data_IF_723189670411
#
_entry.id   IF_723189670411
#
_cell.length_a   1.000
_cell.length_b   1.000
_cell.length_c   1.000
_cell.angle_alpha   90.00
_cell.angle_beta   90.00
_cell.angle_gamma   90.00
#
_symmetry.space_group_name_H-M   'P 1'
#
loop_
_entity.id
_entity.type
_entity.pdbx_description
1 polymer ?
#
# COMPACT_ATOMS: atom_id res chain seq x y z
N UNK A 1 18.98 7.58 9.08
CA UNK A 1 19.61 7.41 10.63
C UNK A 1 21.25 7.57 10.85
N UNK A 2 21.49 7.84 12.36
CA UNK A 2 22.38 9.11 12.58
C UNK A 2 23.70 8.12 12.51
N UNK A 3 23.90 6.88 12.57
CA UNK A 3 24.92 5.97 12.86
C UNK A 3 25.70 5.15 11.61
N UNK A 4 25.17 5.29 10.34
CA UNK A 4 25.35 5.75 8.98
C UNK A 4 25.20 4.44 8.50
N UNK A 5 24.32 3.16 9.20
CA UNK A 5 23.11 2.70 8.29
C UNK A 5 21.91 3.16 8.21
N UNK A 6 21.30 2.40 7.26
CA UNK A 6 20.30 2.50 5.94
C UNK A 6 18.91 1.59 6.16
N UNK A 7 18.04 1.78 5.70
CA UNK A 7 16.63 1.62 5.67
C UNK A 7 16.10 1.58 4.45
N UNK A 8 15.87 0.53 3.70
CA UNK A 8 15.31 0.21 2.46
C UNK A 8 13.75 0.00 2.63
N UNK A 9 12.55 0.17 1.92
CA UNK A 9 11.12 0.19 1.87
C UNK A 9 11.12 -0.27 0.31
N UNK A 10 11.00 -1.26 0.17
CA UNK A 10 10.63 -1.81 -1.43
C UNK A 10 9.22 -3.15 -1.84
N UNK A 11 8.58 -2.62 -2.88
CA UNK A 11 7.24 -3.18 -2.52
C UNK A 11 6.94 -4.13 -3.93
N UNK A 12 6.70 -5.25 -4.22
CA UNK A 12 6.64 -5.97 -4.85
C UNK A 12 5.56 -5.85 -6.31
N UNK A 13 6.59 -5.46 -7.31
CA UNK A 13 5.72 -4.03 -8.19
C UNK A 13 6.36 -5.16 -9.76
N UNK A 14 5.30 -5.42 -10.30
CA UNK A 14 5.53 -6.08 -12.18
C UNK A 14 3.70 -5.77 -12.61
N UNK A 15 3.82 -5.53 -13.79
CA UNK A 15 2.80 -5.34 -14.71
C UNK A 15 2.73 -7.07 -15.67
N UNK A 16 1.35 -7.11 -15.73
CA UNK A 16 1.44 -8.50 -17.00
C UNK A 16 0.39 -8.24 -17.96
N UNK A 17 0.96 -8.14 -19.39
CA UNK A 17 0.50 -7.77 -20.94
C UNK A 17 -0.44 -8.78 -21.17
N UNK A 18 -1.82 -9.15 -21.43
CA UNK A 18 -2.73 -10.70 -21.65
C UNK A 18 -2.70 -9.85 -22.99
N UNK A 19 -2.92 -10.58 -24.43
CA UNK A 19 -3.39 -10.22 -25.45
C UNK A 19 -4.93 -11.23 -25.81
N UNK A 20 -5.79 -10.73 -26.10
CA UNK A 20 -6.54 -11.38 -26.44
C UNK A 20 -7.29 -11.08 -28.15
N UNK A 21 -7.74 -12.33 -28.89
CA UNK A 21 -7.93 -12.11 -30.31
C UNK A 21 -9.08 -12.63 -30.75
N UNK A 22 -10.13 -11.47 -30.70
CA UNK A 22 -11.40 -11.75 -30.97
C UNK A 22 -11.35 -12.24 -32.64
N UNK A 23 -11.85 -13.78 -32.82
CA UNK A 23 -11.66 -14.79 -34.11
C UNK A 23 -13.17 -14.37 -34.46
N UNK A 24 -13.86 -13.65 -34.63
CA UNK A 24 -14.69 -13.24 -35.08
C UNK A 24 -14.57 -11.70 -35.77
N UNK A 25 -14.05 -10.71 -35.07
CA UNK A 25 -13.68 -9.13 -36.16
C UNK A 25 -12.52 -9.07 -36.12
N UNK A 26 -11.46 -10.36 -36.12
CA UNK A 26 -10.04 -10.11 -36.17
C UNK A 26 -9.42 -9.25 -35.54
N UNK A 27 -9.84 -8.67 -34.70
CA UNK A 27 -9.14 -7.35 -34.06
C UNK A 27 -8.05 -8.04 -32.49
N UNK A 28 -7.63 -7.29 -31.84
CA UNK A 28 -6.63 -7.85 -30.86
C UNK A 28 -6.90 -6.97 -29.68
N UNK A 29 -7.35 -7.02 -28.49
CA UNK A 29 -7.63 -6.79 -27.08
C UNK A 29 -6.67 -6.82 -26.09
N UNK A 30 -5.77 -5.43 -25.99
CA UNK A 30 -4.79 -5.59 -24.76
C UNK A 30 -5.56 -5.69 -23.50
N UNK A 31 -5.19 -6.51 -22.16
CA UNK A 31 -5.13 -6.58 -20.86
C UNK A 31 -3.70 -5.87 -20.29
N UNK A 32 -3.96 -4.98 -19.59
CA UNK A 32 -2.75 -4.58 -18.81
C UNK A 32 -3.15 -5.22 -16.72
N UNK A 33 -2.63 -6.15 -16.40
CA UNK A 33 -3.02 -6.36 -14.90
C UNK A 33 -1.74 -5.41 -14.47
N UNK A 34 -1.94 -5.28 -13.22
CA UNK A 34 -0.90 -4.08 -12.36
C UNK A 34 -0.83 -4.82 -11.11
N UNK A 35 0.51 -5.17 -10.84
CA UNK A 35 0.29 -6.27 -9.45
C UNK A 35 1.07 -5.40 -8.16
N UNK A 36 0.70 -4.68 -7.48
CA UNK A 36 1.49 -4.22 -6.31
C UNK A 36 1.14 -4.40 -5.05
N UNK A 37 1.93 -5.77 -4.81
CA UNK A 37 1.77 -7.17 -3.73
C UNK A 37 2.52 -6.27 -2.18
N UNK A 38 3.14 -7.42 -2.25
CA UNK A 38 3.88 -6.95 -0.63
C UNK A 38 5.01 -5.82 -0.69
N UNK A 39 4.75 -5.28 0.98
CA UNK A 39 6.06 -4.42 1.14
C UNK A 39 7.15 -5.09 1.67
N UNK A 40 8.53 -4.93 1.52
CA UNK A 40 9.28 -5.23 2.22
C UNK A 40 10.15 -4.07 2.99
N UNK A 41 10.30 -4.46 4.38
CA UNK A 41 11.39 -2.99 4.73
C UNK A 41 12.76 -3.79 5.46
N UNK A 42 13.62 -3.07 4.95
CA UNK A 42 15.26 -3.81 5.21
C UNK A 42 15.40 -2.90 5.87
N UNK A 43 16.30 -3.17 7.27
CA UNK A 43 16.92 -2.35 8.24
C UNK A 43 18.64 -2.80 7.97
N UNK A 44 19.85 -1.95 7.68
CA UNK A 44 20.69 -2.96 7.47
C UNK A 44 21.74 -1.79 8.01
N UNK A 45 22.49 -2.41 8.89
CA UNK A 45 23.55 -1.97 9.77
C UNK A 45 24.83 -0.82 9.26
N UNK A 46 25.42 -0.26 9.77
CA UNK A 46 26.19 0.39 9.34
C UNK A 46 27.70 -0.54 8.32
N UNK A 47 27.49 -1.49 8.60
CA UNK A 47 29.11 -2.75 8.22
C UNK A 47 27.91 -2.93 7.26
N UNK A 48 26.82 -2.81 6.62
CA UNK A 48 26.42 -3.44 5.51
C UNK A 48 25.36 -4.27 5.66
N UNK A 49 25.61 -5.16 6.90
CA UNK A 49 24.93 -6.22 7.30
C UNK A 49 23.39 -5.82 7.35
N UNK A 50 22.66 -6.91 6.89
CA UNK A 50 20.97 -6.87 7.27
C UNK A 50 20.72 -7.02 8.59
N UNK A 51 20.28 -6.12 9.68
CA UNK A 51 20.35 -6.22 11.09
C UNK A 51 18.74 -7.11 11.19
N UNK A 52 17.53 -7.03 10.06
CA UNK A 52 16.37 -7.45 10.34
C UNK A 52 15.49 -6.99 8.50
N UNK A 53 14.68 -8.20 8.43
CA UNK A 53 14.08 -7.59 7.21
C UNK A 53 12.39 -7.93 7.45
N UNK A 54 11.36 -7.29 6.93
CA UNK A 54 9.85 -7.38 7.52
C UNK A 54 9.45 -8.11 6.04
N UNK A 55 8.48 -8.53 6.00
CA UNK A 55 7.41 -8.22 4.82
C UNK A 55 6.11 -7.87 5.89
N UNK A 56 5.33 -7.37 5.24
CA UNK A 56 3.89 -6.24 5.07
C UNK A 56 3.22 -6.94 3.92
N UNK A 57 1.96 -7.98 4.53
CA UNK A 57 1.57 -8.30 3.39
C UNK A 57 0.20 -7.99 2.66
N UNK A 58 0.56 -7.93 1.26
CA UNK A 58 -0.40 -6.82 1.01
C UNK A 58 -0.75 -7.43 -0.60
N UNK A 59 -2.17 -7.31 -1.10
CA UNK A 59 -2.12 -7.91 -2.20
C UNK A 59 -3.20 -6.94 -3.26
N UNK A 60 -2.62 -5.87 -4.40
CA UNK A 60 -3.83 -4.95 -4.72
C UNK A 60 -3.09 -5.66 -6.44
N UNK A 61 -4.44 -6.19 -6.76
CA UNK A 61 -4.38 -6.49 -8.13
C UNK A 61 -5.53 -6.03 -9.11
N UNK A 62 -5.25 -5.43 -9.83
CA UNK A 62 -6.00 -4.20 -10.42
C UNK A 62 -5.87 -4.23 -12.57
N UNK A 63 -6.81 -4.55 -12.99
CA UNK A 63 -6.67 -4.15 -14.33
C UNK A 63 -7.04 -2.74 -15.14
N UNK A 64 -6.20 -2.50 -16.46
CA UNK A 64 -5.79 -1.27 -17.02
C UNK A 64 -6.64 -0.40 -16.26
N UNK A 65 -6.07 0.21 -14.95
CA UNK A 65 -6.28 1.57 -14.11
C UNK A 65 -4.67 1.72 -13.87
N UNK A 66 -3.73 1.50 -14.37
CA UNK A 66 -2.60 1.86 -14.01
C UNK A 66 -2.18 1.62 -12.47
N UNK A 67 -2.74 0.78 -11.88
CA UNK A 67 -2.15 0.82 -10.35
C UNK A 67 -2.77 2.36 -9.93
N UNK A 68 -3.73 3.02 -9.94
CA UNK A 68 -4.23 4.67 -9.94
C UNK A 68 -4.54 4.63 -8.44
N UNK A 69 -4.83 3.61 -7.79
CA UNK A 69 -5.66 3.71 -6.13
C UNK A 69 -3.98 2.57 -5.45
N UNK A 70 -3.46 1.82 -6.40
CA UNK A 70 -2.05 1.06 -5.46
C UNK A 70 -1.24 1.59 -4.94
N UNK A 71 -0.20 0.91 -4.72
CA UNK A 71 0.61 0.80 -3.78
C UNK A 71 0.90 1.36 -2.23
N UNK A 72 1.59 2.28 -1.63
CA UNK A 72 1.71 2.66 -0.43
C UNK A 72 2.40 4.15 0.02
N UNK A 73 1.94 4.62 0.98
CA UNK A 73 2.39 5.89 1.48
C UNK A 73 3.09 5.37 2.83
N UNK A 74 4.37 6.06 2.66
CA UNK A 74 4.84 6.23 4.35
C UNK A 74 5.26 7.05 4.89
N UNK A 75 5.71 7.18 6.21
CA UNK A 75 6.21 8.58 7.15
C UNK A 75 7.01 7.44 7.98
N UNK A 76 7.89 8.05 8.27
CA UNK A 76 8.93 7.83 9.80
C UNK A 76 8.90 8.64 10.73
N UNK A 77 8.61 8.26 11.93
CA UNK A 77 8.55 9.20 13.28
C UNK A 77 9.17 8.38 14.15
N UNK A 78 9.79 9.22 14.97
CA UNK A 78 10.61 8.75 15.90
C UNK A 78 11.58 7.47 15.58
N UNK A 79 11.13 6.13 16.33
CA UNK A 79 11.93 5.10 15.98
C UNK A 79 10.48 4.14 15.68
N UNK A 80 9.59 4.63 14.55
CA UNK A 80 8.31 4.09 13.87
C UNK A 80 8.83 4.15 12.76
N UNK A 81 8.14 3.19 11.43
CA UNK A 81 7.75 2.94 10.54
C UNK A 81 6.55 2.97 10.21
N UNK A 82 5.26 3.96 9.20
CA UNK A 82 4.35 3.59 9.08
C UNK A 82 3.80 3.80 7.41
N UNK A 83 3.16 2.19 7.40
CA UNK A 83 3.27 2.18 6.33
C UNK A 83 1.07 2.18 5.87
N UNK A 84 0.85 3.39 4.59
CA UNK A 84 -0.68 3.11 4.63
C UNK A 84 -0.82 3.10 3.26
N UNK A 85 -2.22 2.03 3.09
CA UNK A 85 -1.96 1.68 1.91
C UNK A 85 -3.55 1.09 1.82
N UNK A 86 -4.00 1.08 0.44
CA UNK A 86 -5.59 0.50 0.39
C UNK A 86 -5.72 -1.04 0.03
N UNK A 87 -6.52 -1.43 1.14
CA UNK A 87 -6.78 -2.85 1.35
C UNK A 87 -7.89 -3.81 1.46
N UNK A 88 -8.14 -4.93 1.48
CA UNK A 88 -9.75 -5.57 1.83
C UNK A 88 -9.87 -5.35 2.96
N UNK A 89 -11.66 -5.24 3.66
CA UNK A 89 -11.95 -4.92 5.25
C UNK A 89 -11.94 -6.78 5.36
N UNK A 90 -12.36 -7.50 4.42
CA UNK A 90 -11.96 -9.03 4.95
C UNK A 90 -10.49 -9.30 5.51
N UNK A 91 -9.82 -9.01 5.12
CA UNK A 91 -8.24 -9.15 5.97
C UNK A 91 -8.85 -8.67 7.71
N UNK A 92 -9.19 -7.79 7.22
CA UNK A 92 -9.27 -7.51 9.00
C UNK A 92 -10.15 -8.69 9.56
N UNK A 93 -11.36 -8.71 9.07
CA UNK A 93 -12.57 -9.49 10.10
C UNK A 93 -12.32 -10.77 9.82
N UNK A 94 -11.43 -12.08 8.96
CA UNK A 94 -11.39 -12.93 9.06
C UNK A 94 -10.52 -13.58 10.25
N UNK A 95 -11.57 -14.71 10.48
CA UNK A 95 -10.82 -15.34 11.69
C UNK A 95 -9.85 -16.50 11.03
N UNK A 96 -9.65 -16.66 9.35
CA UNK A 96 -8.85 -17.09 8.53
C UNK A 96 -7.53 -15.94 8.12
N UNK A 97 -6.40 -16.12 9.19
CA UNK A 97 -5.41 -15.15 8.84
C UNK A 97 -4.34 -15.86 7.85
N UNK A 98 -4.94 -17.31 7.20
CA UNK A 98 -3.66 -18.05 6.24
C UNK A 98 -4.74 -17.16 4.87
N UNK A 99 -5.61 -16.50 4.09
CA UNK A 99 -6.11 -15.82 3.49
C UNK A 99 -5.70 -14.52 3.38
N UNK A 100 -5.48 -14.14 2.17
CA UNK A 100 -5.26 -12.67 2.54
C UNK A 100 -6.52 -12.28 0.82
N UNK A 101 -7.33 -11.58 1.01
CA UNK A 101 -8.41 -10.70 0.01
C UNK A 101 -7.18 -9.58 -0.72
N UNK A 102 -8.04 -9.63 -2.42
CA UNK A 102 -7.11 -8.88 -3.51
C UNK A 102 -8.06 -7.33 -2.62
N UNK A 103 -7.47 -6.61 -2.69
CA UNK A 103 -8.35 -4.93 -2.49
C UNK A 103 -8.94 -5.10 -3.98
N UNK A 104 -10.25 -4.26 -3.86
CA UNK A 104 -11.22 -4.05 -4.94
C UNK A 104 -12.18 -2.82 -5.03
N UNK A 105 -11.44 -1.85 -4.59
CA UNK A 105 -12.41 -0.33 -4.47
C UNK A 105 -13.21 -0.52 -3.68
N UNK A 106 -14.43 -1.28 -3.93
CA UNK A 106 -15.76 -1.28 -3.34
C UNK A 106 -15.59 -1.53 -1.95
N UNK A 107 -15.28 -2.63 -1.61
CA UNK A 107 -14.77 -2.92 0.16
C UNK A 107 -13.32 -2.68 0.45
N UNK A 108 -12.96 -1.07 0.38
CA UNK A 108 -11.61 -0.92 0.01
C UNK A 108 -11.72 -0.31 2.07
N UNK A 109 -10.28 -0.64 2.18
CA UNK A 109 -9.76 0.69 3.67
C UNK A 109 -8.89 0.75 3.33
N UNK A 110 -8.66 2.15 4.21
CA UNK A 110 -7.23 2.54 4.47
C UNK A 110 -6.51 1.65 5.48
N UNK A 111 -5.63 1.03 5.63
CA UNK A 111 -4.83 0.23 6.08
C UNK A 111 -3.46 1.03 6.68
N UNK A 112 -3.41 0.79 7.97
CA UNK A 112 -2.12 0.99 8.74
C UNK A 112 -1.23 0.21 9.23
N UNK A 113 0.55 -0.16 8.69
CA UNK A 113 1.33 -1.24 9.24
C UNK A 113 1.81 0.10 9.90
N UNK A 114 1.91 -0.57 11.45
CA UNK A 114 3.07 0.24 12.27
C UNK A 114 4.53 -0.82 12.57
N UNK A 115 5.58 -0.15 12.01
CA UNK A 115 6.87 -1.12 12.44
C UNK A 115 7.47 -0.55 13.28
N UNK A 116 7.97 -1.52 14.36
CA UNK A 116 8.76 -0.80 15.49
C UNK A 116 10.09 -0.70 14.49
N UNK A 117 11.39 -0.25 15.61
CA UNK A 117 12.68 -0.27 15.50
C UNK A 117 13.90 -1.79 15.56
N UNK A 118 12.64 -2.99 15.93
CA UNK A 118 13.01 -4.27 16.15
C UNK A 118 12.41 -4.96 14.56
N UNK A 119 11.95 -4.42 13.90
CA UNK A 119 11.23 -4.99 12.97
C UNK A 119 10.07 -5.51 12.69
N UNK A 120 9.70 -5.86 14.35
CA UNK A 120 7.81 -6.42 14.66
C UNK A 120 7.11 -5.17 14.06
N UNK A 121 6.02 -5.49 13.75
CA UNK A 121 5.04 -4.89 12.93
C UNK A 121 3.59 -5.60 13.73
N UNK A 122 2.46 -4.69 13.38
CA UNK A 122 1.75 -4.46 13.75
C UNK A 122 0.18 -3.67 12.41
N UNK A 123 -0.81 -4.40 12.19
CA UNK A 123 -1.68 -3.91 11.13
C UNK A 123 -3.08 -3.68 11.75
N UNK A 124 -3.59 -2.96 11.28
CA UNK A 124 -4.82 -1.38 11.66
C UNK A 124 -5.70 -1.00 10.73
N UNK A 125 -6.96 -1.52 10.82
CA UNK A 125 -7.64 -0.49 9.91
C UNK A 125 -8.03 0.98 10.66
N UNK A 126 -7.60 1.96 9.39
CA UNK A 126 -7.75 3.26 9.86
C UNK A 126 -9.48 4.10 9.58
N UNK A 127 -10.03 3.90 8.59
CA UNK A 127 -10.95 3.68 8.24
C UNK A 127 -11.45 3.48 6.53
N UNK A 128 -12.75 3.11 6.62
CA UNK A 128 -13.07 2.49 5.30
C UNK A 128 -12.88 4.00 4.23
N UNK A 129 -12.98 3.39 3.01
CA UNK A 129 -12.86 4.45 2.26
C UNK A 129 -14.30 5.14 1.39
N UNK A 130 -15.72 4.14 1.76
CA UNK A 130 -16.88 4.46 1.51
C UNK A 130 -16.99 5.38 2.86
N UNK A 131 -16.74 5.57 3.27
CA UNK A 131 -16.96 6.55 5.13
C UNK A 131 -16.78 7.68 4.30
N UNK A 132 -15.91 7.77 3.34
CA UNK A 132 -15.59 9.04 3.38
C UNK A 132 -15.90 9.80 1.38
N UNK A 133 -16.42 8.90 0.98
CA UNK A 133 -16.87 8.75 0.09
C UNK A 133 -15.72 9.00 -1.34
N UNK A 134 -14.47 8.28 -0.89
CA UNK A 134 -13.75 8.62 -2.08
C UNK A 134 -12.93 7.38 -1.77
N UNK A 135 -11.43 6.90 -3.27
CA UNK A 135 -10.78 5.99 -2.42
C UNK A 135 -9.66 6.69 -2.49
N UNK A 136 -8.82 6.33 -0.78
CA UNK A 136 -7.27 6.77 -1.16
C UNK A 136 -6.40 6.52 -1.98
N UNK A 137 -5.24 7.61 -2.17
CA UNK A 137 -4.19 7.28 -3.55
C UNK A 137 -3.06 7.72 -2.64
N UNK A 138 -2.57 6.05 -2.03
CA UNK A 138 -1.55 6.35 -1.48
C UNK A 138 -0.14 6.74 -2.02
N UNK A 139 0.50 6.45 -3.78
CA UNK A 139 1.49 7.36 -4.01
C UNK A 139 1.96 8.66 -3.77
N UNK A 140 0.44 9.78 -3.96
CA UNK A 140 0.40 10.75 -3.66
C UNK A 140 -0.20 11.87 -2.20
N UNK A 141 -0.31 10.65 -1.93
CA UNK A 141 -0.07 11.04 -0.07
C UNK A 141 1.32 11.01 0.30
N UNK A 142 1.78 11.72 1.42
CA UNK A 142 3.09 12.65 1.86
C UNK A 142 3.17 12.68 2.82
N UNK A 143 3.61 12.71 3.95
CA UNK A 143 4.43 12.76 5.15
C UNK A 143 4.73 14.78 4.73
N UNK A 144 4.05 15.50 5.90
CA UNK A 144 4.21 16.76 5.64
C UNK A 144 4.86 17.49 6.75
N UNK A 145 5.28 17.25 7.33
CA UNK A 145 5.62 17.32 8.95
C UNK A 145 6.37 15.85 10.26
N UNK A 146 7.07 16.54 11.10
CA UNK A 146 7.14 15.55 12.15
C UNK A 146 6.97 14.22 11.99
N UNK A 147 5.27 14.51 12.42
CA UNK A 147 4.12 13.47 12.97
C UNK A 147 3.13 13.90 12.14
N UNK A 148 3.09 14.44 10.95
CA UNK A 148 1.97 14.56 10.17
C UNK A 148 2.57 14.15 8.43
N UNK A 149 1.11 13.40 8.49
CA UNK A 149 0.91 13.02 6.73
C UNK A 149 -0.46 13.98 6.23
N UNK A 150 -0.67 14.40 5.13
CA UNK A 150 -1.91 14.32 4.31
C UNK A 150 -1.98 13.74 3.23
N UNK A 151 -3.12 12.42 3.76
CA UNK A 151 -3.94 11.96 2.58
C UNK A 151 -4.45 12.27 1.97
N UNK A 152 -4.52 11.95 0.68
CA UNK A 152 -5.79 12.28 -0.72
C UNK A 152 -6.42 11.44 -0.92
N UNK A 153 -7.34 11.31 -1.23
CA UNK A 153 -8.45 10.72 -1.44
C UNK A 153 -9.54 11.14 -2.86
N UNK A 154 -9.67 10.63 -3.83
CA UNK A 154 -10.95 10.72 -5.09
C UNK A 154 -11.85 10.02 -5.72
N UNK A 155 -12.88 10.13 -5.50
CA UNK A 155 -13.83 9.26 -6.50
C UNK A 155 -14.68 9.58 -7.96
N UNK A 156 -14.29 10.08 -8.97
CA UNK A 156 -14.94 10.67 -9.76
C UNK A 156 -14.98 11.90 -9.86
N UNK A 157 -16.01 13.08 -9.49
CA UNK A 157 -15.95 14.47 -9.12
C UNK A 157 -15.49 14.40 -7.71
N UNK A 158 -15.35 13.33 -6.60
CA UNK A 158 -15.43 14.50 -4.99
C UNK A 158 -13.67 13.98 -5.27
N UNK A 159 -13.20 14.70 -4.16
CA UNK A 159 -11.72 14.68 -3.91
C UNK A 159 -11.89 15.19 -2.39
N UNK A 160 -10.80 14.80 -1.46
CA UNK A 160 -10.73 14.84 -0.23
C UNK A 160 -9.19 14.98 0.30
N UNK A 161 -8.96 15.66 1.49
CA UNK A 161 -7.71 15.81 2.03
C UNK A 161 -8.20 15.78 3.69
N UNK A 162 -6.85 14.12 3.74
CA UNK A 162 -7.40 13.91 5.34
C UNK A 162 -5.80 14.58 6.04
N UNK A 163 -5.79 14.77 6.91
CA UNK A 163 -4.75 14.96 8.08
C UNK A 163 -4.74 13.94 9.20
N UNK A 164 -3.39 13.22 8.80
CA UNK A 164 -3.11 12.21 9.89
C UNK A 164 -2.01 12.77 10.71
N UNK A 165 -2.43 12.54 12.13
CA UNK A 165 -1.35 12.40 13.17
C UNK A 165 -0.64 11.15 13.76
N UNK A 166 0.73 11.42 13.90
CA UNK A 166 1.05 9.84 14.47
C UNK A 166 1.65 10.52 16.25
N UNK A 167 1.37 9.30 16.73
CA UNK A 167 2.06 9.58 17.98
C UNK A 167 3.17 8.88 18.34
#
# INVERSE_FOLDING_TARGET
RSDGGALLIGEQYYVEEQVYRDFITNTFRYEYIYYYNDIIVVNIQPTGEIEWATRIPKRQITRNDGGYYSSYAHAIVRDKIYLIFNDNYRNFNSSNRTRLYNYNGRESIVALAEISIDGQWTLAPLFPNREAEIVTRPKVSRQTGRKEMILFGELGRSFRLGKLEFE
#
